data_IF_829902104570
#
_entry.id   IF_829902104570
#
_cell.length_a   1.000
_cell.length_b   1.000
_cell.length_c   1.000
_cell.angle_alpha   90.00
_cell.angle_beta   90.00
_cell.angle_gamma   90.00
#
_symmetry.space_group_name_H-M   'P 1'
#
loop_
_entity.id
_entity.type
_entity.pdbx_description
1 polymer ?
#
# COMPACT_ATOMS: atom_id res chain seq x y z
N UNK A 1 6.43 17.49 7.05
CA UNK A 1 5.63 16.30 6.80
C UNK A 1 6.58 14.88 6.43
N UNK A 2 7.18 15.22 5.87
CA UNK A 2 8.04 13.55 5.38
C UNK A 2 8.92 13.74 6.51
N UNK A 3 9.44 13.99 7.49
CA UNK A 3 10.30 13.58 8.49
C UNK A 3 9.49 13.14 9.79
N UNK A 4 8.45 14.51 9.73
CA UNK A 4 7.42 14.18 10.29
C UNK A 4 6.71 12.42 10.63
N UNK A 5 6.51 12.46 9.59
CA UNK A 5 6.19 10.84 9.12
C UNK A 5 7.09 9.68 9.76
N UNK A 6 8.59 10.04 9.29
CA UNK A 6 9.42 9.14 9.18
C UNK A 6 9.55 8.79 10.97
N UNK A 7 9.30 10.09 11.77
CA UNK A 7 10.28 10.28 13.39
C UNK A 7 8.37 8.95 13.92
N UNK A 8 7.49 9.20 13.35
CA UNK A 8 6.60 8.52 13.65
C UNK A 8 6.10 7.09 13.55
N UNK A 9 6.80 6.61 12.65
CA UNK A 9 6.88 5.62 11.86
C UNK A 9 7.98 4.97 12.63
N UNK A 10 9.17 5.50 12.70
CA UNK A 10 10.41 5.34 13.45
C UNK A 10 9.93 4.63 15.20
N UNK A 11 9.38 5.78 15.78
CA UNK A 11 8.79 5.37 16.75
C UNK A 11 8.02 4.13 17.21
N UNK A 12 6.83 4.15 16.04
CA UNK A 12 5.77 3.27 16.69
C UNK A 12 5.49 2.20 15.88
N UNK A 13 6.21 1.89 14.37
CA UNK A 13 6.26 0.68 13.83
C UNK A 13 7.36 0.01 13.25
N UNK A 14 8.72 0.36 13.46
CA UNK A 14 9.89 0.10 13.38
C UNK A 14 10.09 -0.69 14.58
N UNK A 15 10.74 -1.87 14.61
CA UNK A 15 11.91 -2.69 15.69
C UNK A 15 12.48 -3.03 14.96
N UNK A 16 13.84 -3.04 15.62
CA UNK A 16 15.37 -3.83 15.56
C UNK A 16 15.22 -5.21 16.54
N UNK A 17 15.31 -6.20 16.41
CA UNK A 17 15.92 -6.85 17.35
C UNK A 17 15.56 -8.51 16.11
N UNK A 18 15.55 -9.62 17.43
CA UNK A 18 15.50 -10.99 16.24
C UNK A 18 13.73 -11.50 16.24
N UNK A 19 13.41 -11.32 15.38
CA UNK A 19 11.92 -11.71 14.92
C UNK A 19 12.30 -12.85 14.11
N UNK A 20 11.15 -13.97 14.74
CA UNK A 20 10.79 -15.14 14.10
C UNK A 20 9.44 -15.07 13.22
N UNK A 21 9.28 -15.49 12.14
CA UNK A 21 8.01 -15.67 11.45
C UNK A 21 7.68 -16.91 11.25
N UNK A 22 5.82 -16.69 11.10
CA UNK A 22 5.23 -17.73 10.71
C UNK A 22 6.05 -19.37 10.24
N UNK A 23 6.82 -18.45 9.19
CA UNK A 23 7.32 -19.68 8.67
C UNK A 23 8.54 -20.25 9.44
N UNK A 24 9.16 -19.68 10.27
CA UNK A 24 10.31 -20.01 11.20
C UNK A 24 11.30 -19.29 10.64
N UNK A 25 11.34 -18.35 9.50
CA UNK A 25 12.68 -17.61 9.36
C UNK A 25 12.75 -16.18 10.16
N UNK A 26 14.04 -16.01 10.64
CA UNK A 26 14.21 -14.91 11.66
C UNK A 26 14.86 -13.93 11.19
N UNK A 27 14.59 -12.17 11.57
CA UNK A 27 14.54 -11.33 10.83
C UNK A 27 15.19 -10.10 11.68
N UNK A 28 15.96 -9.38 11.39
CA UNK A 28 16.44 -8.48 12.52
C UNK A 28 15.91 -7.29 12.35
N UNK A 29 14.78 -7.17 11.43
CA UNK A 29 13.99 -5.88 11.46
C UNK A 29 12.41 -6.22 11.38
N UNK A 30 11.77 -6.01 11.94
CA UNK A 30 10.02 -6.18 11.74
C UNK A 30 9.69 -4.47 11.85
N UNK A 31 8.55 -4.44 10.50
CA UNK A 31 7.90 -3.10 10.72
C UNK A 31 6.03 -3.45 9.92
N UNK A 32 5.44 -2.59 11.35
CA UNK A 32 4.06 -2.87 11.17
C UNK A 32 2.99 -1.69 10.87
N UNK A 33 2.93 -0.79 9.96
CA UNK A 33 2.47 0.37 9.85
C UNK A 33 1.35 0.80 10.75
N UNK A 34 -0.02 -0.34 10.92
CA UNK A 34 -0.89 0.18 11.37
C UNK A 34 -1.14 0.88 12.77
N UNK A 35 -0.02 0.81 13.88
CA UNK A 35 -0.24 1.81 14.68
C UNK A 35 0.39 3.18 14.51
N UNK A 36 0.62 3.24 13.03
CA UNK A 36 0.59 5.31 12.65
C UNK A 36 -0.55 4.93 11.70
N UNK A 37 -0.51 4.35 10.74
CA UNK A 37 -1.78 4.68 9.69
C UNK A 37 -3.60 4.57 10.01
N UNK A 38 -3.56 3.94 11.49
CA UNK A 38 -4.92 3.86 12.29
C UNK A 38 -5.22 5.27 13.31
N UNK A 39 -4.22 6.33 12.92
CA UNK A 39 -4.38 7.62 14.02
C UNK A 39 -4.70 8.71 13.06
N UNK A 40 -5.12 9.68 13.22
CA UNK A 40 -5.91 10.52 12.42
C UNK A 40 -4.45 11.40 11.60
N UNK A 41 -3.12 11.82 12.54
CA UNK A 41 -2.14 12.51 12.28
C UNK A 41 -1.00 11.40 11.19
N UNK A 42 -0.83 10.38 11.88
CA UNK A 42 -0.24 9.49 11.00
C UNK A 42 -0.90 8.87 9.46
N UNK A 43 -2.39 8.89 9.57
CA UNK A 43 -3.01 8.94 8.36
C UNK A 43 -3.09 9.85 7.42
N UNK A 44 -3.24 11.38 8.32
CA UNK A 44 -3.33 12.34 7.41
C UNK A 44 -1.61 12.63 6.48
N UNK A 45 -0.71 12.84 7.10
CA UNK A 45 1.08 12.62 6.59
C UNK A 45 0.69 11.56 5.72
N UNK A 46 0.89 10.37 5.78
CA UNK A 46 0.66 9.07 5.10
C UNK A 46 -0.17 9.52 3.52
N UNK A 47 -1.70 10.11 3.85
CA UNK A 47 -2.11 9.89 2.75
C UNK A 47 -1.62 11.47 1.96
N UNK A 48 -1.30 12.53 2.37
CA UNK A 48 -0.60 13.65 1.64
C UNK A 48 0.51 13.28 0.51
N UNK A 49 1.42 12.85 2.05
CA UNK A 49 2.69 12.03 1.13
C UNK A 49 2.13 10.95 -0.34
N UNK A 50 1.23 10.03 -0.19
CA UNK A 50 0.92 9.11 -0.64
C UNK A 50 0.33 9.41 -2.22
N UNK A 51 -0.44 10.50 -1.84
CA UNK A 51 -1.26 11.28 -3.02
C UNK A 51 -0.50 11.98 -3.93
N UNK A 52 0.74 12.30 -3.60
CA UNK A 52 1.66 12.89 -4.33
C UNK A 52 2.00 12.15 -5.64
N UNK A 53 2.27 10.19 -5.09
CA UNK A 53 3.04 9.39 -6.17
C UNK A 53 1.78 8.98 -7.06
N UNK A 54 0.29 9.44 -6.56
CA UNK A 54 -0.94 8.81 -7.30
C UNK A 54 -1.24 9.68 -8.32
N UNK A 55 -1.20 9.07 -9.44
CA UNK A 55 -1.70 9.70 -11.26
C UNK A 55 -2.99 9.02 -11.29
N UNK A 56 -3.90 8.83 -10.71
CA UNK A 56 -4.73 8.44 -10.99
C UNK A 56 -6.18 8.88 -9.98
N UNK A 57 -7.31 8.70 -10.99
CA UNK A 57 -9.06 8.88 -9.92
C UNK A 57 -9.08 8.02 -9.27
N UNK A 58 -8.94 6.81 -9.55
CA UNK A 58 -9.02 5.54 -8.22
C UNK A 58 -7.74 5.00 -7.99
N UNK A 59 -8.04 4.54 -6.57
CA UNK A 59 -7.03 3.89 -5.77
C UNK A 59 -7.44 2.65 -5.46
N UNK A 60 -6.31 1.48 -5.01
CA UNK A 60 -7.12 0.40 -4.92
C UNK A 60 -6.28 -0.47 -3.79
N UNK A 61 -6.58 -1.02 -3.00
CA UNK A 61 -5.32 -1.43 -2.16
C UNK A 61 -6.06 -3.41 -1.44
N UNK A 62 -4.90 -4.31 -1.07
CA UNK A 62 -5.22 -4.96 -0.59
C UNK A 62 -5.82 -5.37 1.15
N UNK A 63 -6.76 -5.59 1.50
CA UNK A 63 -7.07 -5.71 2.90
C UNK A 63 -5.88 -6.37 3.83
N UNK A 64 -5.20 -6.00 4.76
CA UNK A 64 -6.25 -5.17 5.93
C UNK A 64 -5.17 -4.34 5.72
N UNK A 65 -3.96 -3.97 5.30
CA UNK A 65 -2.87 -2.95 5.69
C UNK A 65 -3.13 -1.97 4.86
N UNK A 66 -3.67 -2.13 3.55
CA UNK A 66 -4.37 -1.08 2.50
C UNK A 66 -5.07 -0.26 3.11
N UNK A 67 -6.36 -0.64 4.04
CA UNK A 67 -7.86 -0.20 3.95
C UNK A 67 -7.62 1.41 4.87
N UNK A 68 -6.75 1.74 5.60
CA UNK A 68 -6.68 3.28 6.14
C UNK A 68 -6.01 3.67 5.08
N UNK A 69 -4.77 3.71 3.69
CA UNK A 69 -4.28 4.19 2.91
C UNK A 69 -5.16 4.33 2.14
N UNK A 70 -5.72 3.89 1.21
CA UNK A 70 -7.07 3.75 0.09
C UNK A 70 -7.90 4.53 0.41
N UNK A 71 -8.42 4.64 2.15
CA UNK A 71 -9.28 5.22 2.29
C UNK A 71 -9.16 7.23 2.71
N UNK A 72 -7.64 7.22 2.90
CA UNK A 72 -7.22 8.56 3.50
C UNK A 72 -6.79 9.07 2.28
N UNK A 73 -6.22 8.27 1.42
CA UNK A 73 -5.72 9.00 -0.07
C UNK A 73 -7.21 9.40 -0.57
N UNK A 74 -8.16 8.71 -0.98
CA UNK A 74 -9.07 9.07 -1.32
C UNK A 74 -9.74 10.60 -0.58
N UNK A 75 -10.09 10.40 0.55
CA UNK A 75 -10.32 11.56 1.22
C UNK A 75 -9.44 12.81 1.26
N UNK A 76 -7.85 12.52 0.97
CA UNK A 76 -7.50 14.13 0.55
C UNK A 76 -7.37 14.70 -0.51
N UNK A 77 -7.51 13.02 -1.16
CA UNK A 77 -7.80 13.43 -2.70
C UNK A 77 -9.23 14.58 -2.88
N UNK A 78 -10.52 14.24 -2.39
CA UNK A 78 -11.61 14.92 -2.81
C UNK A 78 -11.59 16.49 -1.80
N UNK A 79 -10.60 16.49 -0.85
CA UNK A 79 -10.24 18.01 -0.44
C UNK A 79 -9.62 18.93 -0.90
N UNK A 80 -8.99 18.18 -1.65
CA UNK A 80 -7.60 18.64 -3.04
C UNK A 80 -8.36 18.93 -4.46
N UNK A 81 -9.89 18.92 -4.25
CA UNK A 81 -10.78 18.85 -5.87
C UNK A 81 -10.19 18.13 -6.75
N UNK A 82 -9.76 16.98 -6.39
CA UNK A 82 -9.17 15.74 -7.35
C UNK A 82 -10.35 14.39 -6.96
N UNK A 83 -10.94 13.95 -8.26
CA UNK A 83 -11.62 12.91 -8.04
C UNK A 83 -11.50 11.51 -7.59
N UNK A 84 -10.95 11.66 -6.29
CA UNK A 84 -10.73 10.25 -5.61
C UNK A 84 -11.62 9.10 -4.97
N UNK A 85 -11.48 8.28 -6.34
CA UNK A 85 -12.18 6.83 -5.36
C UNK A 85 -11.46 5.48 -4.58
N UNK A 86 -12.17 5.04 -3.65
CA UNK A 86 -11.26 3.90 -3.08
C UNK A 86 -11.85 2.56 -3.22
N UNK A 87 -11.12 1.44 -3.68
CA UNK A 87 -11.27 -0.15 -3.53
C UNK A 87 -10.32 -0.73 -2.80
N UNK A 88 -11.41 -1.73 -2.32
CA UNK A 88 -10.69 -2.50 -1.39
C UNK A 88 -10.49 -4.12 -2.14
N UNK A 89 -9.50 -4.49 -2.19
CA UNK A 89 -9.44 -6.21 -3.18
C UNK A 89 -9.04 -6.74 -1.50
N UNK A 90 -9.94 -7.72 -1.57
CA UNK A 90 -10.65 -8.46 -0.25
C UNK A 90 -9.26 -9.98 -0.90
N UNK A 91 -8.83 -10.51 0.29
CA UNK A 91 -7.86 -11.95 0.42
C UNK A 91 -8.90 -12.85 -0.12
N UNK A 92 -10.21 -12.91 0.22
CA UNK A 92 -10.96 -14.06 -0.27
C UNK A 92 -12.48 -13.46 -0.84
N UNK A 93 -13.01 -14.05 -1.54
CA UNK A 93 -14.14 -13.84 -2.21
C UNK A 93 -15.30 -13.99 -1.21
N UNK A 94 -15.90 -12.86 -1.14
CA UNK A 94 -17.57 -12.80 -0.28
C UNK A 94 -18.27 -13.61 -0.50
N UNK A 95 -17.80 -14.53 0.69
CA UNK A 95 -18.76 -15.72 0.97
C UNK A 95 -20.35 -15.82 0.15
N UNK A 96 -20.95 -15.15 -0.35
CA UNK A 96 -22.37 -15.20 -0.17
C UNK A 96 -22.75 -14.06 -1.45
N UNK A 97 -23.40 -14.58 -2.39
CA UNK A 97 -23.78 -13.88 -3.57
C UNK A 97 -22.75 -13.53 -4.87
N UNK A 98 -22.06 -12.73 -5.11
CA UNK A 98 -21.39 -12.74 -6.86
C UNK A 98 -20.26 -13.06 -6.87
N UNK A 99 -19.44 -13.58 -5.42
CA UNK A 99 -18.06 -13.80 -5.07
C UNK A 99 -17.40 -12.53 -5.32
N UNK A 100 -17.36 -11.26 -4.99
CA UNK A 100 -16.62 -10.18 -5.17
C UNK A 100 -15.41 -10.26 -4.63
N UNK A 101 -14.27 -10.11 -5.35
CA UNK A 101 -13.73 -9.97 -4.71
C UNK A 101 -12.94 -8.09 -4.59
N UNK A 102 -13.42 -7.00 -4.91
CA UNK A 102 -13.60 -5.99 -5.05
C UNK A 102 -14.81 -5.39 -4.57
N UNK A 103 -14.29 -4.18 -3.35
CA UNK A 103 -15.98 -3.62 -2.61
C UNK A 103 -15.33 -1.88 -2.73
N UNK A 104 -16.62 -1.27 -3.14
CA UNK A 104 -16.66 0.04 -3.03
C UNK A 104 -17.19 0.43 -4.24
N UNK A 105 -17.27 1.70 -4.67
CA UNK A 105 -17.90 2.14 -5.86
C UNK A 105 -17.36 1.93 -7.47
N UNK A 106 -17.16 0.70 -8.39
CA UNK A 106 -16.87 -0.51 -9.24
C UNK A 106 -16.92 1.05 -10.32
N UNK A 107 -15.59 1.69 -10.77
CA UNK A 107 -15.80 2.24 -11.90
C UNK A 107 -16.12 1.83 -13.41
N UNK A 108 -16.09 2.27 -14.89
CA UNK A 108 -16.27 1.81 -15.65
C UNK A 108 -14.82 1.09 -15.98
N UNK A 109 -15.26 -0.03 -16.96
CA UNK A 109 -13.99 -0.78 -17.43
C UNK A 109 -12.91 -0.28 -18.15
N UNK A 110 -11.57 -0.61 -18.20
CA UNK A 110 -10.42 0.30 -18.66
C UNK A 110 -9.91 1.46 -17.98
N UNK A 111 -10.50 1.30 -16.48
CA UNK A 111 -10.54 3.02 -15.76
C UNK A 111 -8.90 2.41 -15.06
N UNK A 112 -8.13 3.64 -15.15
CA UNK A 112 -6.68 3.46 -14.72
C UNK A 112 -6.69 3.29 -13.19
N UNK A 113 -6.25 2.33 -12.41
CA UNK A 113 -5.91 2.44 -10.84
C UNK A 113 -4.54 2.53 -10.16
N UNK A 114 -4.57 3.18 -9.88
CA UNK A 114 -2.77 3.02 -8.75
C UNK A 114 -3.01 2.28 -7.26
N UNK A 115 -2.56 1.06 -7.36
CA UNK A 115 -2.66 -0.06 -5.79
C UNK A 115 -1.64 0.55 -4.94
N UNK A 116 -2.27 0.73 -3.92
CA UNK A 116 -1.73 1.28 -2.26
C UNK A 116 -1.57 0.20 -1.54
N UNK A 117 0.01 0.11 -0.74
CA UNK A 117 0.56 -0.90 0.05
C UNK A 117 1.34 -0.36 0.89
N UNK A 118 0.78 -1.23 2.65
CA UNK A 118 1.42 -0.46 3.54
C UNK A 118 2.96 -0.70 4.09
N UNK A 119 3.25 -2.03 3.49
CA UNK A 119 4.89 -2.57 3.38
C UNK A 119 5.21 -3.67 2.43
N UNK A 120 6.16 -3.60 1.17
CA UNK A 120 6.28 -4.25 0.44
C UNK A 120 7.51 -4.93 0.62
N UNK A 121 7.50 -6.73 0.50
CA UNK A 121 8.73 -7.59 1.21
C UNK A 121 8.94 -8.27 -0.08
N UNK A 122 8.40 -9.34 -0.80
CA UNK A 122 8.30 -9.74 -1.80
C UNK A 122 7.71 -9.32 -2.62
N UNK A 123 6.86 -8.57 -3.17
CA UNK A 123 5.54 -8.01 -3.96
C UNK A 123 4.57 -9.06 -4.11
N UNK A 124 4.33 -10.37 -3.54
CA UNK A 124 3.40 -11.47 -3.67
C UNK A 124 2.04 -10.78 -3.27
N UNK A 125 1.86 -10.16 -2.32
CA UNK A 125 0.27 -9.82 -1.74
C UNK A 125 -0.32 -8.41 -2.61
N UNK A 126 0.87 -7.38 -3.25
CA UNK A 126 0.18 -6.13 -4.01
C UNK A 126 0.45 -6.51 -5.86
N UNK A 127 0.91 -7.66 -6.07
CA UNK A 127 0.71 -8.53 -7.41
C UNK A 127 -0.63 -9.43 -7.35
N UNK A 128 -0.87 -10.18 -6.44
CA UNK A 128 -2.04 -10.62 -6.44
C UNK A 128 -3.63 -9.85 -6.17
N UNK A 129 -3.27 -8.70 -5.82
CA UNK A 129 -4.25 -7.67 -5.60
C UNK A 129 -4.36 -6.65 -7.55
N UNK A 130 -3.17 -6.69 -7.66
CA UNK A 130 -3.49 -6.06 -8.92
C UNK A 130 -3.83 -7.14 -9.97
N UNK A 131 -3.55 -8.50 -10.25
CA UNK A 131 -4.21 -9.43 -10.87
C UNK A 131 -5.34 -9.65 -10.82
N UNK A 132 -6.16 -9.69 -9.53
CA UNK A 132 -7.36 -9.39 -9.31
C UNK A 132 -8.64 -8.01 -9.96
N UNK A 133 -7.93 -7.17 -9.79
CA UNK A 133 -8.14 -5.45 -10.62
C UNK A 133 -7.93 -5.79 -12.45
N UNK A 134 -6.56 -6.55 -12.81
CA UNK A 134 -7.16 -6.63 -14.37
C UNK A 134 -7.55 -7.53 -14.89
N UNK A 135 -8.43 -8.87 -13.78
CA UNK A 135 -8.99 -10.07 -13.86
C UNK A 135 -10.43 -9.41 -14.26
N UNK A 136 -10.95 -8.23 -13.44
CA UNK A 136 -12.21 -7.29 -13.22
C UNK A 136 -12.44 -6.12 -14.35
N UNK A 137 -10.90 -5.99 -15.32
CA UNK A 137 -11.12 -5.31 -16.76
C UNK A 137 -10.63 -3.60 -16.25
N UNK A 138 -9.81 -3.99 -15.41
CA UNK A 138 -8.59 -2.45 -14.70
C UNK A 138 -7.77 -2.25 -15.54
N UNK A 139 -7.42 -1.25 -15.68
CA UNK A 139 -5.38 -0.90 -15.90
C UNK A 139 -4.62 -0.97 -14.77
N UNK A 140 -3.75 -1.40 -14.64
CA UNK A 140 -2.90 -1.06 -13.11
C UNK A 140 -1.39 -1.30 -14.21
N UNK A 141 -0.83 -0.02 -13.46
CA UNK A 141 0.64 0.08 -13.97
C UNK A 141 1.74 0.15 -12.41
N UNK A 142 1.05 1.02 -11.77
CA UNK A 142 1.88 1.65 -10.49
C UNK A 142 0.98 0.73 -9.19
N UNK A 143 2.38 0.82 -8.54
CA UNK A 143 1.79 0.67 -6.79
C UNK A 143 2.82 1.69 -6.42
N UNK A 144 1.74 2.02 -4.94
CA UNK A 144 2.57 2.64 -4.15
C UNK A 144 2.86 2.61 -2.67
N UNK A 145 4.32 2.27 -2.25
CA UNK A 145 4.31 1.40 -0.91
C UNK A 145 4.67 2.54 -0.09
N UNK A 146 4.12 2.72 1.25
CA UNK A 146 4.34 3.48 2.20
C UNK A 146 6.19 2.85 2.61
N UNK A 147 6.54 1.93 2.94
CA UNK A 147 7.95 1.34 3.03
C UNK A 147 8.54 0.13 1.92
N UNK A 148 8.96 -0.05 1.54
CA UNK A 148 10.07 -0.91 0.87
C UNK A 148 10.89 -1.62 1.43
N UNK A 149 10.71 -2.71 1.86
CA UNK A 149 12.08 -3.55 2.69
C UNK A 149 12.92 -3.98 1.78
N UNK A 150 13.26 -3.59 0.38
CA UNK A 150 13.84 -4.05 -0.53
C UNK A 150 14.59 -5.65 -0.73
N UNK A 151 13.93 -6.09 -0.63
CA UNK A 151 13.84 -7.97 -0.44
C UNK A 151 13.22 -8.47 -1.85
N UNK A 152 13.51 -7.95 -2.90
CA UNK A 152 12.90 -8.40 -3.91
C UNK A 152 11.86 -7.93 -5.15
N UNK A 153 11.12 -6.89 -3.52
CA UNK A 153 9.74 -6.17 -4.30
C UNK A 153 9.57 -5.74 -5.66
N UNK A 154 10.91 -4.73 -5.91
CA UNK A 154 10.80 -3.93 -6.80
C UNK A 154 10.66 -5.12 -8.27
N UNK A 155 11.92 -5.82 -8.26
CA UNK A 155 12.22 -6.94 -9.48
C UNK A 155 10.83 -7.77 -9.84
N UNK A 156 10.19 -8.17 -8.80
CA UNK A 156 9.00 -8.50 -9.07
C UNK A 156 7.86 -8.19 -8.97
N UNK A 157 7.56 -6.73 -8.99
CA UNK A 157 7.09 -5.42 -9.53
C UNK A 157 7.25 -5.14 -10.63
N UNK A 158 8.62 -5.18 -11.33
CA UNK A 158 8.74 -4.99 -12.98
C UNK A 158 8.99 -6.04 -13.59
N UNK A 159 8.78 -7.49 -12.91
CA UNK A 159 8.27 -8.87 -14.22
C UNK A 159 7.08 -8.21 -14.07
N UNK A 160 6.30 -7.98 -13.19
CA UNK A 160 4.85 -8.24 -13.42
C UNK A 160 4.03 -6.71 -14.36
N UNK A 161 5.10 -6.14 -15.57
CA UNK A 161 4.59 -4.89 -15.76
C UNK A 161 4.10 -3.98 -14.65
N UNK A 162 4.83 -3.85 -13.90
CA UNK A 162 4.61 -2.51 -12.30
C UNK A 162 5.98 -1.63 -12.19
N UNK A 163 5.30 -0.43 -12.24
CA UNK A 163 6.37 0.56 -11.49
C UNK A 163 6.18 0.54 -9.79
N UNK A 164 6.54 0.17 -8.85
CA UNK A 164 6.96 0.19 -7.51
C UNK A 164 7.76 1.91 -7.16
N UNK A 165 6.35 2.80 -6.80
CA UNK A 165 7.22 3.86 -6.08
C UNK A 165 6.68 3.77 -4.27
N UNK A 166 8.10 3.85 -3.61
CA UNK A 166 8.32 3.94 -2.15
C UNK A 166 8.05 5.10 -1.62
N UNK A 167 7.67 5.52 -0.33
CA UNK A 167 7.53 6.86 0.07
C UNK A 167 8.97 6.66 1.12
N UNK A 168 9.29 5.52 1.60
CA UNK A 168 10.72 4.93 2.81
C UNK A 168 10.94 3.65 2.32
N UNK A 169 12.03 3.86 2.26
CA UNK A 169 13.24 2.69 2.48
C UNK A 169 13.30 1.42 3.74
N UNK A 170 13.16 0.62 4.24
CA UNK A 170 13.42 0.20 5.23
C UNK A 170 15.02 0.46 6.05
N UNK A 171 16.43 0.45 5.34
CA UNK A 171 17.46 0.86 5.85
C UNK A 171 17.46 2.28 6.04
N UNK A 172 16.75 3.01 5.40
CA UNK A 172 16.59 4.58 6.19
C UNK A 172 16.40 4.50 8.02
N UNK A 173 15.48 3.59 8.43
CA UNK A 173 14.99 3.46 9.66
C UNK A 173 16.08 2.73 10.20
N UNK A 174 17.06 2.06 9.78
CA UNK A 174 18.50 1.18 10.13
C UNK A 174 19.21 2.31 10.56
N UNK A 175 19.22 3.12 10.17
CA UNK A 175 20.27 4.48 9.78
C UNK A 175 21.38 4.25 9.22
N UNK A 176 21.08 3.66 8.05
CA UNK A 176 21.83 3.62 7.12
C UNK A 176 21.12 4.27 5.72
N UNK A 177 21.32 5.15 5.51
CA UNK A 177 21.47 6.26 4.31
C UNK A 177 21.81 5.26 3.04
N UNK A 178 21.12 5.57 2.26
CA UNK A 178 20.98 4.46 0.40
C UNK A 178 21.66 6.16 -0.38
#
# INVERSE_FOLDING_TARGET
>A
MKEELFDLLKEHSYKKGEFTLSSGKTREHYVNCKPVTLTGRGLTLTSLLMLKEVNTSVVAGLTLGADPLVSGVSLVSALDSRMGNALIVRKEPKGHGTQAWIEGLLPPKDTKITVLEDVVTTGGSSIKAVEKLRDAGYVVDRVVTLIDRLEGGEEAMKEAGLELVSIFKLPEFAGKFL
#
